data_IF_847021129627
#
_entry.id   IF_847021129627
#
_cell.length_a   1.000
_cell.length_b   1.000
_cell.length_c   1.000
_cell.angle_alpha   90.00
_cell.angle_beta   90.00
_cell.angle_gamma   90.00
#
_symmetry.space_group_name_H-M   'P 1'
#
loop_
_entity.id
_entity.type
_entity.pdbx_description
1 polymer ?
#
# COMPACT_ATOMS: atom_id res chain seq x y z
N UNK A 1 25.18 10.56 -0.98
CA UNK A 1 24.33 9.31 -0.89
C UNK A 1 23.07 9.10 0.21
N UNK A 2 22.48 10.31 0.11
CA UNK A 2 21.55 10.26 1.33
C UNK A 2 20.01 10.65 0.98
N UNK A 3 19.82 11.59 0.07
CA UNK A 3 19.03 12.46 -0.79
C UNK A 3 18.19 10.74 -1.81
N UNK A 4 19.24 10.28 -2.01
CA UNK A 4 18.89 9.20 -2.93
C UNK A 4 17.77 7.68 -2.53
N UNK A 5 18.28 7.64 -1.56
CA UNK A 5 17.48 6.18 -0.68
C UNK A 5 16.03 6.72 -0.13
N UNK A 6 16.18 8.21 0.44
CA UNK A 6 15.00 9.27 1.06
C UNK A 6 14.29 9.01 0.08
N UNK A 7 14.35 9.07 -1.55
CA UNK A 7 13.66 9.61 -2.27
C UNK A 7 13.29 8.25 -2.91
N UNK A 8 14.02 7.16 -2.86
CA UNK A 8 13.44 5.97 -3.14
C UNK A 8 12.60 5.24 -2.27
N UNK A 9 12.42 5.78 -1.14
CA UNK A 9 11.74 5.19 -0.13
C UNK A 9 10.43 6.03 -0.10
N UNK A 10 10.29 6.89 -0.66
CA UNK A 10 9.28 7.91 -0.54
C UNK A 10 8.79 7.14 -2.07
N UNK A 11 9.04 6.84 -2.99
CA UNK A 11 8.23 6.52 -3.96
C UNK A 11 7.87 5.36 -4.12
N UNK A 12 8.80 4.32 -3.17
CA UNK A 12 8.19 3.10 -2.68
C UNK A 12 6.62 3.33 -2.38
N UNK A 13 6.82 3.97 -0.96
CA UNK A 13 5.85 4.32 0.10
C UNK A 13 4.52 4.36 -0.02
N UNK A 14 4.62 5.84 -1.45
CA UNK A 14 3.46 6.12 -1.46
C UNK A 14 2.79 5.61 -2.95
N UNK A 15 3.84 4.90 -3.59
CA UNK A 15 3.14 3.26 -4.18
C UNK A 15 3.15 2.26 -4.04
N UNK A 16 3.21 1.62 -2.56
CA UNK A 16 2.32 0.47 -1.67
C UNK A 16 1.39 1.55 -1.79
N UNK A 17 0.83 2.49 -0.94
CA UNK A 17 -0.30 3.27 -0.38
C UNK A 17 -1.17 3.59 -1.53
N UNK A 18 -0.89 3.58 -2.71
CA UNK A 18 -1.37 4.00 -3.89
C UNK A 18 -2.00 2.79 -4.56
N UNK A 19 -1.66 1.36 -3.93
CA UNK A 19 -1.71 -0.13 -4.74
C UNK A 19 -2.97 -0.45 -3.73
N UNK A 20 -2.26 -0.49 -2.09
CA UNK A 20 -3.11 -1.31 -0.98
C UNK A 20 -4.66 -0.47 -0.81
N UNK A 21 -4.71 1.19 -1.26
CA UNK A 21 -6.26 1.53 -1.27
C UNK A 21 -6.81 1.50 -2.57
N UNK A 22 -6.84 0.70 -3.60
CA UNK A 22 -6.77 0.52 -4.96
C UNK A 22 -7.58 -0.95 -5.06
N UNK A 23 -9.23 -0.85 -4.38
CA UNK A 23 -9.62 -1.55 -4.96
C UNK A 23 -10.17 -2.40 -6.41
N UNK A 24 -10.36 -1.54 -7.29
CA UNK A 24 -10.21 -1.96 -8.49
C UNK A 24 -8.89 -2.71 -8.83
N UNK A 25 -7.72 -2.02 -8.51
CA UNK A 25 -6.09 -3.39 -8.83
C UNK A 25 -6.97 -4.35 -8.06
N UNK A 26 -6.81 -4.21 -7.03
CA UNK A 26 -6.69 -5.69 -6.39
C UNK A 26 -7.71 -6.55 -6.78
N UNK A 27 -9.16 -6.39 -7.23
CA UNK A 27 -9.67 -7.17 -7.61
C UNK A 27 -9.53 -7.65 -9.15
N UNK A 28 -9.05 -6.63 -9.77
CA UNK A 28 -8.37 -7.02 -11.40
C UNK A 28 -7.22 -8.04 -11.13
N UNK A 29 -6.62 -7.46 -10.58
CA UNK A 29 -5.13 -8.56 -10.41
C UNK A 29 -5.30 -9.65 -9.42
N UNK A 30 -6.10 -9.88 -8.35
CA UNK A 30 -5.65 -11.00 -7.36
C UNK A 30 -7.32 -12.10 -7.45
N UNK A 31 -8.09 -11.96 -8.95
CA UNK A 31 -9.12 -12.57 -9.06
C UNK A 31 -8.53 -12.91 -10.51
N UNK A 32 -7.84 -12.38 -11.31
CA UNK A 32 -7.07 -12.81 -12.74
C UNK A 32 -5.98 -13.72 -12.79
N UNK A 33 -6.78 -15.08 -12.65
CA UNK A 33 -6.08 -16.37 -12.97
C UNK A 33 -4.97 -16.62 -13.82
N UNK A 34 -5.19 -16.05 -14.69
CA UNK A 34 -3.76 -15.92 -15.86
C UNK A 34 -2.71 -14.92 -15.55
N UNK A 35 -3.10 -14.14 -14.22
CA UNK A 35 -2.20 -13.06 -14.18
C UNK A 35 -1.09 -14.09 -13.32
N UNK A 36 0.10 -14.32 -13.51
CA UNK A 36 0.93 -14.80 -13.15
C UNK A 36 2.43 -14.51 -12.26
N UNK A 37 2.47 -13.09 -11.89
CA UNK A 37 3.03 -12.10 -11.31
C UNK A 37 2.82 -12.28 -9.91
N UNK A 38 3.52 -12.71 -9.28
CA UNK A 38 3.03 -13.01 -8.02
C UNK A 38 2.97 -11.38 -7.02
N UNK A 39 3.68 -10.51 -7.30
CA UNK A 39 3.35 -8.92 -6.98
C UNK A 39 1.96 -8.41 -6.66
N UNK A 40 1.24 -8.85 -7.75
CA UNK A 40 -0.43 -8.75 -7.52
C UNK A 40 -1.52 -9.79 -6.68
N UNK A 41 -0.69 -9.92 -5.15
CA UNK A 41 -1.78 -10.72 -4.64
C UNK A 41 -1.46 -10.08 -3.40
N UNK A 42 -2.50 -10.41 -2.34
CA UNK A 42 -2.89 -9.93 -1.14
C UNK A 42 -1.18 -10.26 -0.25
N UNK A 43 -0.64 -11.02 -0.56
CA UNK A 43 0.53 -11.52 0.71
C UNK A 43 1.48 -10.43 -0.09
N UNK A 44 1.94 -10.22 -1.15
CA UNK A 44 2.98 -9.45 -1.69
C UNK A 44 2.73 -7.89 -1.34
N UNK A 45 1.63 -7.33 -2.03
CA UNK A 45 1.02 -6.03 -1.17
C UNK A 45 1.11 -5.65 0.06
N UNK A 46 1.37 -6.78 1.18
CA UNK A 46 1.58 -6.41 2.48
C UNK A 46 3.12 -6.57 2.83
N UNK A 47 3.90 -7.40 2.40
CA UNK A 47 5.19 -7.48 2.29
C UNK A 47 6.14 -6.43 1.88
N UNK A 48 5.60 -5.96 0.77
CA UNK A 48 6.53 -4.92 0.30
C UNK A 48 5.77 -3.13 0.99
N UNK A 49 4.85 -3.08 1.47
CA UNK A 49 4.50 -1.82 2.55
C UNK A 49 5.02 -2.59 3.86
N UNK A 50 4.91 -3.36 4.22
CA UNK A 50 5.60 -3.80 5.93
C UNK A 50 7.09 -3.84 5.87
N UNK A 51 7.44 -5.08 4.96
CA UNK A 51 8.48 -5.96 5.29
C UNK A 51 9.95 -5.35 4.23
N UNK A 52 9.10 -4.02 2.70
CA UNK A 52 10.14 -4.50 2.05
C UNK A 52 10.60 -2.41 2.25
N UNK A 53 9.60 -1.99 3.04
CA UNK A 53 9.62 -0.52 3.61
C UNK A 53 10.40 -0.61 4.83
N UNK A 54 10.49 -1.25 5.56
CA UNK A 54 10.65 -1.81 7.42
C UNK A 54 9.97 -0.62 8.37
N UNK A 55 8.81 -0.94 8.39
CA UNK A 55 7.91 -0.02 9.04
C UNK A 55 6.72 -0.75 10.08
N UNK A 56 6.77 -1.94 10.48
CA UNK A 56 6.59 -2.40 10.97
C UNK A 56 6.46 -2.26 12.39
N UNK A 57 7.75 -1.52 13.20
CA UNK A 57 7.99 -0.23 14.16
C UNK A 57 6.99 0.87 13.98
N UNK A 58 6.00 0.86 13.67
CA UNK A 58 5.55 2.38 13.73
C UNK A 58 5.88 3.27 12.79
N UNK A 59 6.92 3.29 11.87
CA UNK A 59 7.28 4.12 11.17
C UNK A 59 8.60 4.69 12.18
N UNK A 60 9.14 4.18 12.71
CA UNK A 60 10.19 4.83 13.85
C UNK A 60 11.61 5.17 12.67
N UNK A 61 12.17 4.33 11.97
CA UNK A 61 13.54 4.72 11.72
C UNK A 61 12.94 6.20 10.14
N UNK A 62 11.78 5.98 9.49
CA UNK A 62 11.92 7.00 8.48
C UNK A 62 11.16 8.38 9.04
N UNK A 63 10.79 8.19 10.50
CA UNK A 63 10.38 9.50 11.34
C UNK A 63 11.75 10.29 11.65
N UNK A 64 12.47 9.26 12.90
CA UNK A 64 14.11 9.46 12.74
C UNK A 64 14.74 10.40 11.92
N UNK A 65 14.71 9.71 10.77
CA UNK A 65 15.98 10.16 9.76
C UNK A 65 15.43 11.69 8.70
N UNK A 66 14.30 11.85 9.25
CA UNK A 66 13.18 13.03 8.36
C UNK A 66 12.66 12.65 6.98
N UNK A 67 12.50 10.96 6.71
CA UNK A 67 11.90 10.54 5.62
C UNK A 67 10.38 10.85 5.81
N UNK A 68 9.92 10.59 6.73
CA UNK A 68 8.30 11.21 6.65
C UNK A 68 8.25 12.14 7.86
N UNK A 69 7.35 12.83 7.77
CA UNK A 69 7.43 14.13 8.46
C UNK A 69 5.99 13.76 9.75
N UNK A 70 5.96 14.19 10.92
CA UNK A 70 5.32 14.07 11.65
C UNK A 70 3.51 14.28 10.72
N UNK A 71 3.38 15.16 10.39
CA UNK A 71 1.67 15.38 9.83
C UNK A 71 1.24 14.25 9.22
N UNK A 72 2.58 13.60 8.20
CA UNK A 72 2.22 12.35 7.27
C UNK A 72 1.96 11.02 8.04
N UNK A 73 2.98 10.91 9.28
CA UNK A 73 2.66 10.14 10.32
C UNK A 73 1.14 10.26 11.17
N UNK A 74 0.79 11.56 11.66
CA UNK A 74 -0.62 11.58 11.70
C UNK A 74 -1.35 10.96 11.07
N UNK A 75 -1.59 11.49 9.47
CA UNK A 75 -2.36 11.17 8.73
C UNK A 75 -2.28 9.26 8.63
N UNK A 76 -1.32 8.88 8.57
CA UNK A 76 -0.99 7.43 8.05
C UNK A 76 -1.22 6.21 9.57
N UNK A 77 -1.17 6.98 10.47
CA UNK A 77 -0.53 5.60 12.02
C UNK A 77 -1.85 4.45 11.84
N UNK A 78 -3.09 5.59 12.13
CA UNK A 78 -3.67 4.72 12.26
C UNK A 78 -4.59 3.42 11.19
N UNK A 79 -4.25 4.34 10.20
CA UNK A 79 -4.55 3.07 8.82
C UNK A 79 -3.66 1.96 8.81
N UNK A 80 -2.30 2.51 8.85
CA UNK A 80 -0.99 1.64 9.07
C UNK A 80 -1.74 0.37 10.19
N UNK A 81 -2.30 0.66 12.03
CA UNK A 81 -2.64 -0.03 12.65
C UNK A 81 -3.30 -1.25 12.32
N UNK A 82 -4.51 -0.06 11.66
CA UNK A 82 -5.56 -0.95 11.33
C UNK A 82 -5.18 -2.40 10.13
N UNK A 83 -4.15 -1.86 9.39
CA UNK A 83 -4.01 -3.02 8.35
C UNK A 83 -3.19 -4.24 8.81
N UNK A 84 -2.07 -3.41 9.85
CA UNK A 84 -1.17 -4.61 10.42
C UNK A 84 -1.77 -5.67 11.87
N UNK A 85 -3.04 -5.11 12.14
CA UNK A 85 -3.99 -6.10 12.72
C UNK A 85 -4.83 -6.67 12.42
N UNK A 86 -5.19 -6.55 10.54
CA UNK A 86 -5.92 -7.60 9.93
C UNK A 86 -5.78 -8.82 10.04
N UNK A 87 -6.74 -9.47 9.73
CA UNK A 87 -6.47 -11.11 9.84
C UNK A 87 -7.40 -11.75 8.79
N UNK A 88 -6.88 -12.48 7.36
CA UNK A 88 -8.13 -12.74 6.68
C UNK A 88 -9.09 -13.96 6.70
N UNK A 89 -10.24 -14.12 6.46
CA UNK A 89 -11.23 -14.85 6.80
C UNK A 89 -10.69 -16.06 6.33
N UNK A 90 -10.65 -16.83 7.70
CA UNK A 90 -10.16 -18.52 7.93
C UNK A 90 -8.85 -18.51 7.87
N UNK A 91 -8.06 -17.21 8.12
CA UNK A 91 -6.28 -17.31 8.04
C UNK A 91 -5.92 -17.44 6.89
N UNK A 92 -6.52 -17.33 5.64
CA UNK A 92 -6.47 -18.35 4.33
C UNK A 92 -6.01 -16.63 3.46
N UNK A 93 -5.33 -16.18 3.86
CA UNK A 93 -4.45 -15.23 2.80
C UNK A 93 -4.19 -15.24 1.00
N UNK A 94 -4.31 -16.46 0.58
CA UNK A 94 -4.78 -16.71 -0.57
C UNK A 94 -5.78 -16.84 -0.81
N UNK A 95 -6.79 -17.21 -0.50
CA UNK A 95 -8.59 -16.75 -0.92
C UNK A 95 -8.45 -15.03 -1.09
N UNK A 96 -8.30 -14.92 -1.90
CA UNK A 96 -8.34 -13.07 -3.06
C UNK A 96 -9.68 -12.76 -2.59
N UNK A 97 -10.83 -13.91 -2.84
CA UNK A 97 -12.48 -13.90 -3.04
C UNK A 97 -12.99 -13.55 -1.80
N UNK A 98 -12.35 -14.34 -0.45
CA UNK A 98 -12.88 -14.05 0.66
C UNK A 98 -12.37 -13.12 0.85
N UNK A 99 -11.37 -12.31 0.83
CA UNK A 99 -10.51 -11.19 1.07
C UNK A 99 -11.30 -9.70 0.91
N UNK A 100 -11.82 -10.05 -0.82
CA UNK A 100 -12.62 -8.61 -1.34
C UNK A 100 -13.54 -8.08 -0.62
N UNK A 101 -14.17 -9.76 -0.37
CA UNK A 101 -15.91 -9.89 0.23
C UNK A 101 -15.80 -9.64 1.74
N UNK A 102 -14.71 -9.29 2.16
CA UNK A 102 -14.47 -9.35 4.15
C UNK A 102 -14.88 -7.64 4.48
N UNK A 103 -15.68 -7.13 5.11
CA UNK A 103 -16.52 -6.11 5.44
C UNK A 103 -15.05 -5.69 6.26
N UNK A 104 -14.27 -6.13 6.93
CA UNK A 104 -12.92 -5.74 7.78
C UNK A 104 -11.97 -4.89 7.03
N UNK A 105 -11.78 -5.91 5.44
CA UNK A 105 -10.92 -5.25 4.38
C UNK A 105 -11.58 -4.26 3.52
N UNK A 106 -12.58 -4.00 3.43
CA UNK A 106 -13.58 -2.90 2.85
C UNK A 106 -13.33 -1.46 4.02
N UNK A 107 -13.90 -1.82 4.94
CA UNK A 107 -13.37 -0.85 6.09
C UNK A 107 -12.04 -0.57 5.76
N UNK A 108 -10.93 -1.06 6.18
CA UNK A 108 -9.55 -0.52 5.80
C UNK A 108 -9.45 -0.06 4.04
N UNK A 109 -9.86 -0.56 3.52
CA UNK A 109 -9.74 0.48 1.62
C UNK A 109 -10.08 1.66 1.86
N UNK A 110 -11.76 2.02 2.66
CA UNK A 110 -12.55 3.25 2.90
C UNK A 110 -11.56 4.15 3.90
N UNK A 111 -10.61 3.35 4.49
CA UNK A 111 -9.75 4.33 5.53
C UNK A 111 -8.63 4.82 4.90
N UNK A 112 -8.29 4.21 3.95
CA UNK A 112 -7.29 4.21 3.31
C UNK A 112 -7.52 5.05 2.04
N UNK A 113 -8.72 5.30 1.85
CA UNK A 113 -9.07 6.45 0.93
C UNK A 113 -8.83 7.70 1.15
N UNK A 114 -9.40 7.64 2.65
CA UNK A 114 -9.35 8.92 3.40
C UNK A 114 -8.16 8.93 3.65
N UNK A 115 -7.09 8.52 4.12
CA UNK A 115 -5.89 8.58 4.31
C UNK A 115 -5.13 9.43 2.96
N UNK A 116 -4.62 8.50 1.91
CA UNK A 116 -4.75 9.43 0.41
C UNK A 116 -5.18 10.57 0.20
N UNK A 117 -6.72 10.53 0.29
CA UNK A 117 -6.84 12.09 0.09
C UNK A 117 -6.10 13.33 1.00
N UNK A 118 -6.17 13.01 2.54
CA UNK A 118 -5.39 13.26 3.18
C UNK A 118 -3.82 14.23 2.66
N UNK A 119 -3.08 12.45 2.60
CA UNK A 119 -1.57 12.89 2.37
C UNK A 119 -1.46 13.78 0.69
N UNK A 120 -2.59 13.45 -0.21
CA UNK A 120 -2.22 14.17 -1.66
C UNK A 120 -2.41 15.77 -0.97
N UNK A 121 -2.85 16.39 0.04
CA UNK A 121 -3.26 17.48 0.31
C UNK A 121 -1.30 17.97 0.90
N UNK A 122 -1.09 17.04 1.32
CA UNK A 122 0.11 17.71 2.03
C UNK A 122 2.13 17.01 1.27
N UNK A 123 1.92 16.38 0.39
CA UNK A 123 2.92 16.36 -0.64
C UNK A 123 2.85 17.03 -1.89
N UNK A 124 4.30 17.13 -2.37
CA UNK A 124 4.44 18.29 -3.33
C UNK A 124 4.04 17.09 -4.80
N UNK A 125 3.50 18.17 -5.84
CA UNK A 125 2.80 17.44 -7.11
C UNK A 125 3.27 16.52 -7.67
N UNK A 126 4.56 16.22 -7.88
CA UNK A 126 5.44 14.86 -7.82
C UNK A 126 5.05 13.59 -6.95
N UNK A 127 4.92 13.24 -5.62
CA UNK A 127 4.75 12.80 -4.86
C UNK A 127 3.15 12.57 -4.83
N UNK A 128 2.36 13.41 -5.06
CA UNK A 128 0.90 13.43 -5.02
C UNK A 128 0.68 12.36 -6.40
N UNK A 129 1.51 12.66 -7.76
CA UNK A 129 1.43 12.15 -8.77
C UNK A 129 1.17 10.61 -8.60
N UNK A 130 2.57 10.59 -7.98
CA UNK A 130 2.67 8.81 -7.56
C UNK A 130 1.61 8.27 -6.68
N UNK A 131 0.95 8.77 -5.77
CA UNK A 131 0.04 8.36 -5.23
C UNK A 131 -1.64 8.31 -5.47
N UNK A 132 -1.61 9.08 -7.03
CA UNK A 132 -2.96 9.00 -7.39
C UNK A 132 -2.65 8.52 -9.14
N UNK A 133 -2.02 8.04 -9.55
CA UNK A 133 -1.41 7.67 -10.88
C UNK A 133 -2.89 6.36 -10.59
N UNK A 134 -3.27 5.93 -11.75
CA UNK A 134 -4.00 4.68 -12.60
C UNK A 134 -2.85 3.76 -12.43
N UNK A 135 -3.21 3.02 -11.78
CA UNK A 135 -2.39 1.22 -11.79
C UNK A 135 -2.85 0.76 -12.90
N UNK A 136 -2.14 0.59 -13.80
CA UNK A 136 -2.03 -0.36 -15.22
C UNK A 136 -1.32 -1.75 -14.83
N UNK A 137 -2.49 -2.64 -14.95
CA UNK A 137 -1.65 -4.01 -14.80
C UNK A 137 -0.96 -4.20 -15.91
N UNK A 138 0.43 -3.83 -15.94
CA UNK A 138 1.22 -4.36 -17.32
C UNK A 138 0.79 -5.96 -17.57
N UNK A 139 0.53 -6.19 -18.63
CA UNK A 139 0.71 -7.51 -19.16
C UNK A 139 2.42 -7.86 -19.72
N UNK A 140 2.68 -8.34 -18.60
CA UNK A 140 3.92 -8.82 -18.72
C UNK A 140 3.49 -9.89 -19.86
N UNK A 141 4.11 -9.79 -21.08
CA UNK A 141 3.98 -11.32 -22.43
C UNK A 141 4.62 -12.27 -21.79
N UNK A 142 4.39 -13.68 -21.54
CA UNK A 142 5.37 -14.04 -20.83
C UNK A 142 6.45 -14.64 -22.14
N UNK A 143 7.94 -15.24 -20.76
CA UNK A 143 9.00 -15.54 -22.10
C UNK A 143 8.90 -16.17 -23.52
#
# INVERSE_FOLDING_TARGET
>A
MATDDKNLWRERWLACVNELTSFDLQKSAWLDKTNTNPHWSFVEFLSSYFDDLGIEDSYEYPLERGWLTRQEFEIIKDWHETLINYRSPQYEDYNHEAILNDPSWLAILQKGLDVKNKLALTLTEIEGKILTTDIQLKSTPAP
#
